data_IF_687262755139
#
_entry.id   IF_687262755139
#
_cell.length_a   1.000
_cell.length_b   1.000
_cell.length_c   1.000
_cell.angle_alpha   90.00
_cell.angle_beta   90.00
_cell.angle_gamma   90.00
#
_symmetry.space_group_name_H-M   'P 1'
#
loop_
_entity.id
_entity.type
_entity.pdbx_description
1 polymer ?
#
# COMPACT_ATOMS: atom_id res chain seq x y z
N UNK A 1 12.84 41.87 -13.74
CA UNK A 1 13.55 41.21 -12.41
C UNK A 1 12.11 40.45 -11.12
N UNK A 2 11.16 41.64 -11.30
CA UNK A 2 9.91 41.50 -10.30
C UNK A 2 8.98 40.45 -10.59
N UNK A 3 8.71 39.91 -12.18
CA UNK A 3 7.98 39.08 -12.60
C UNK A 3 8.55 37.73 -12.98
N UNK A 4 10.34 37.48 -13.07
CA UNK A 4 10.77 36.64 -12.95
C UNK A 4 10.73 35.76 -11.90
N UNK A 5 10.99 36.52 -10.45
CA UNK A 5 11.11 36.38 -9.10
C UNK A 5 9.55 35.63 -8.36
N UNK A 6 8.75 36.07 -9.07
CA UNK A 6 7.53 35.88 -8.44
C UNK A 6 7.40 33.95 -9.32
N UNK A 7 7.33 34.25 -10.48
CA UNK A 7 7.26 33.21 -11.26
C UNK A 7 7.94 31.89 -10.66
N UNK A 8 9.21 32.05 -10.49
CA UNK A 8 10.27 30.97 -9.65
C UNK A 8 9.37 30.50 -8.17
N UNK A 9 9.00 31.62 -7.53
CA UNK A 9 8.47 31.59 -6.32
C UNK A 9 7.31 30.43 -5.82
N UNK A 10 5.93 30.76 -7.33
CA UNK A 10 4.83 30.29 -7.65
C UNK A 10 5.10 28.39 -8.33
N UNK A 11 6.15 28.90 -9.08
CA UNK A 11 6.78 27.39 -9.40
C UNK A 11 7.41 26.57 -8.24
N UNK A 12 7.66 27.08 -7.17
CA UNK A 12 8.47 26.75 -5.89
C UNK A 12 6.88 25.85 -4.88
N UNK A 13 5.87 27.27 -4.99
CA UNK A 13 4.81 26.36 -4.12
C UNK A 13 4.04 25.58 -4.85
N UNK A 14 4.20 25.81 -6.30
CA UNK A 14 3.15 24.20 -7.03
C UNK A 14 4.10 22.77 -6.42
N UNK A 15 5.40 23.23 -6.57
CA UNK A 15 6.04 21.84 -5.98
C UNK A 15 5.94 21.18 -4.81
N UNK A 16 5.91 22.35 -3.82
CA UNK A 16 5.58 22.13 -2.18
C UNK A 16 3.76 21.56 -2.03
N UNK A 17 2.94 21.57 -2.70
CA UNK A 17 1.95 21.74 -2.99
C UNK A 17 1.52 20.46 -3.29
N UNK A 18 2.10 20.40 -4.34
CA UNK A 18 2.57 18.72 -4.68
C UNK A 18 3.28 17.96 -3.89
N UNK A 19 3.99 17.82 -3.17
CA UNK A 19 4.50 16.87 -2.12
C UNK A 19 3.42 17.08 -0.98
N UNK A 20 2.94 17.78 -0.35
CA UNK A 20 2.27 17.93 0.26
C UNK A 20 0.83 16.77 0.39
N UNK A 21 0.62 16.94 -1.21
CA UNK A 21 -0.53 16.42 -1.20
C UNK A 21 -0.34 14.74 -0.97
N UNK A 22 0.82 14.46 -1.42
CA UNK A 22 1.47 12.45 -0.60
C UNK A 22 1.29 13.00 0.75
N UNK A 23 1.96 13.61 1.36
CA UNK A 23 2.12 13.49 2.85
C UNK A 23 0.80 13.76 3.51
N UNK A 24 -0.28 14.28 3.30
CA UNK A 24 -1.35 14.39 3.74
C UNK A 24 -2.41 12.95 4.12
N UNK A 25 -2.47 12.29 3.57
CA UNK A 25 -2.49 10.69 4.06
C UNK A 25 -1.76 9.64 4.39
N UNK A 26 -0.14 10.20 4.74
CA UNK A 26 0.49 9.17 5.19
C UNK A 26 0.63 9.48 7.17
N UNK A 27 1.32 8.68 7.84
CA UNK A 27 1.66 8.77 8.84
C UNK A 27 2.36 10.18 9.14
N UNK A 28 2.34 10.84 10.15
CA UNK A 28 2.84 11.70 10.20
C UNK A 28 3.81 11.59 11.19
N UNK A 29 5.00 12.56 11.11
CA UNK A 29 6.01 12.57 12.20
C UNK A 29 5.65 13.39 13.29
N UNK A 30 6.59 13.66 14.30
CA UNK A 30 6.11 14.90 15.61
C UNK A 30 6.99 16.68 14.38
N UNK A 31 5.93 17.14 14.47
CA UNK A 31 5.85 18.83 14.23
C UNK A 31 6.16 18.46 12.36
N UNK A 32 4.84 17.76 12.36
CA UNK A 32 4.77 17.69 11.04
C UNK A 32 5.03 19.15 10.13
N UNK A 33 4.26 20.19 10.43
CA UNK A 33 3.88 21.50 9.73
C UNK A 33 5.09 22.72 10.08
N UNK A 34 5.60 22.23 11.12
CA UNK A 34 7.06 22.66 11.24
C UNK A 34 8.27 22.33 10.29
N UNK A 35 8.49 21.47 9.62
CA UNK A 35 9.27 20.71 9.19
C UNK A 35 8.70 20.81 7.39
N UNK A 36 7.45 20.72 6.78
CA UNK A 36 6.61 20.99 6.06
C UNK A 36 6.78 22.57 5.22
N UNK A 37 7.09 23.08 6.48
CA UNK A 37 7.05 24.85 6.50
C UNK A 37 8.81 24.79 6.00
N UNK A 38 9.11 24.53 6.75
CA UNK A 38 10.51 24.72 6.68
C UNK A 38 11.43 24.57 5.96
N UNK A 39 11.18 22.99 5.06
CA UNK A 39 11.32 22.64 3.73
C UNK A 39 10.92 23.55 2.22
N UNK A 40 10.17 24.71 2.66
CA UNK A 40 9.80 25.05 1.75
C UNK A 40 10.62 26.14 1.62
N UNK A 41 11.49 27.33 2.31
CA UNK A 41 12.76 27.54 2.26
C UNK A 41 14.06 27.35 1.27
N UNK A 42 14.41 26.14 1.41
CA UNK A 42 15.31 25.48 0.22
C UNK A 42 14.83 25.31 -0.70
N UNK A 43 13.58 25.06 -1.55
CA UNK A 43 12.37 24.86 -2.38
C UNK A 43 12.74 26.08 -3.21
N UNK A 44 12.34 27.21 -2.26
CA UNK A 44 12.19 29.16 -2.38
C UNK A 44 13.65 28.95 -3.02
N UNK A 45 14.72 28.70 -2.57
CA UNK A 45 16.08 29.10 -2.71
C UNK A 45 16.64 28.30 -3.63
N UNK A 46 16.42 26.92 -4.40
CA UNK A 46 16.91 26.55 -5.50
C UNK A 46 15.72 27.35 -6.16
N UNK A 47 14.94 27.29 -6.24
CA UNK A 47 14.04 27.96 -7.65
C UNK A 47 14.87 29.37 -7.94
N UNK A 48 15.80 30.05 -7.22
CA UNK A 48 15.23 31.39 -7.07
C UNK A 48 17.12 31.34 -7.77
N UNK A 49 17.99 30.65 -7.67
CA UNK A 49 19.11 30.00 -7.92
C UNK A 49 19.18 29.37 -9.18
N UNK A 50 18.20 28.74 -9.84
CA UNK A 50 18.67 27.89 -10.96
C UNK A 50 18.20 28.33 -11.59
N UNK A 51 16.53 28.72 -11.88
CA UNK A 51 15.65 29.43 -12.82
C UNK A 51 16.48 30.76 -13.40
N UNK A 52 17.47 31.81 -13.11
CA UNK A 52 17.86 32.87 -13.74
C UNK A 52 19.14 31.78 -14.55
N UNK A 53 19.12 30.60 -14.38
CA UNK A 53 20.80 30.04 -15.06
C UNK A 53 19.92 29.12 -16.37
N UNK A 54 18.66 28.95 -16.69
CA UNK A 54 18.43 28.23 -17.52
C UNK A 54 18.74 29.90 -18.91
N UNK A 55 18.39 30.50 -19.09
CA UNK A 55 18.63 31.81 -20.14
C UNK A 55 19.73 31.33 -20.73
N UNK A 56 20.63 30.80 -20.76
CA UNK A 56 21.64 30.78 -21.47
C UNK A 56 22.56 29.62 -22.42
N UNK A 57 22.56 30.07 -23.48
CA UNK A 57 22.98 30.45 -24.92
C UNK A 57 23.54 29.01 -25.70
N UNK A 58 22.82 27.80 -25.24
CA UNK A 58 23.40 26.55 -26.04
C UNK A 58 22.57 25.76 -26.12
N UNK A 59 21.65 24.98 -26.89
CA UNK A 59 20.46 23.92 -26.72
C UNK A 59 20.89 23.00 -25.95
N UNK A 60 22.00 22.28 -25.89
CA UNK A 60 23.01 21.06 -25.22
C UNK A 60 23.61 21.73 -23.52
N UNK A 61 23.37 22.88 -23.07
CA UNK A 61 23.45 23.84 -21.96
C UNK A 61 22.42 23.84 -21.34
N UNK A 62 21.52 24.10 -21.86
CA UNK A 62 19.78 24.31 -21.22
C UNK A 62 19.19 23.18 -20.98
N UNK A 63 19.56 22.04 -21.52
CA UNK A 63 19.09 20.86 -21.01
C UNK A 63 19.83 20.10 -19.77
N UNK A 64 21.30 20.27 -20.13
CA UNK A 64 21.93 19.66 -19.14
C UNK A 64 21.68 20.72 -17.63
N UNK A 65 21.26 21.76 -17.74
CA UNK A 65 20.82 22.80 -16.72
C UNK A 65 19.01 22.26 -16.07
N UNK A 66 18.28 21.74 -16.85
CA UNK A 66 17.19 21.41 -16.17
C UNK A 66 17.37 19.96 -16.31
N UNK A 67 18.05 19.38 -16.14
CA UNK A 67 18.33 18.15 -15.38
C UNK A 67 18.89 18.33 -14.19
N UNK A 68 19.73 18.84 -14.20
CA UNK A 68 20.07 19.44 -12.98
C UNK A 68 19.52 19.55 -11.86
N UNK A 69 18.40 20.90 -12.24
CA UNK A 69 17.89 21.80 -12.18
C UNK A 69 16.43 20.43 -11.47
N UNK A 70 15.53 19.27 -12.18
CA UNK A 70 14.88 18.27 -11.77
C UNK A 70 15.34 17.58 -10.63
N UNK A 71 16.81 17.13 -11.22
CA UNK A 71 17.26 16.13 -9.97
C UNK A 71 17.19 16.96 -8.47
N UNK A 72 17.79 18.22 -8.75
CA UNK A 72 17.73 18.69 -7.00
C UNK A 72 16.46 18.74 -6.58
N UNK A 73 15.56 19.12 -7.30
CA UNK A 73 14.32 19.31 -6.82
C UNK A 73 13.65 18.08 -6.35
N UNK A 74 13.76 17.09 -6.80
CA UNK A 74 13.89 15.27 -6.52
C UNK A 74 14.20 15.25 -5.23
N UNK A 75 15.31 15.61 -5.10
CA UNK A 75 15.82 14.78 -4.25
C UNK A 75 15.53 15.86 -2.95
N UNK A 76 15.10 16.97 -2.68
CA UNK A 76 14.19 18.19 -1.87
C UNK A 76 12.91 17.57 -1.40
N UNK A 77 12.10 17.45 -2.72
CA UNK A 77 11.14 16.56 -2.55
C UNK A 77 11.18 15.05 -1.53
N UNK A 78 12.00 14.29 -1.86
CA UNK A 78 12.42 13.49 -1.31
C UNK A 78 12.26 13.39 -0.03
N UNK A 79 13.42 14.28 0.00
CA UNK A 79 13.99 14.53 1.63
C UNK A 79 12.60 15.05 2.33
N UNK A 80 11.84 16.21 1.88
CA UNK A 80 10.55 17.03 2.55
C UNK A 80 9.80 15.46 2.85
N UNK A 81 9.64 14.70 2.30
CA UNK A 81 8.64 13.87 1.93
C UNK A 81 9.22 12.56 3.53
N UNK A 82 10.13 12.41 3.56
CA UNK A 82 10.94 11.37 4.02
C UNK A 82 11.40 11.90 5.89
N UNK A 83 11.70 13.41 6.03
CA UNK A 83 11.52 13.94 6.99
C UNK A 83 9.83 14.47 7.89
N UNK A 84 8.93 14.54 7.44
CA UNK A 84 7.58 15.17 7.62
C UNK A 84 6.67 13.89 7.72
N UNK A 85 7.19 12.66 6.89
CA UNK A 85 6.12 11.63 6.99
C UNK A 85 7.28 10.04 7.48
N UNK A 86 6.05 8.88 7.93
CA UNK A 86 7.01 7.99 8.46
C UNK A 86 7.18 6.73 7.51
N UNK A 87 7.37 6.98 6.61
CA UNK A 87 8.06 6.00 5.21
C UNK A 87 9.54 5.79 5.11
N UNK A 88 9.57 4.51 4.51
CA UNK A 88 10.64 4.07 3.84
C UNK A 88 10.95 4.87 2.75
N UNK A 89 12.99 5.11 2.93
CA UNK A 89 13.24 5.66 2.02
C UNK A 89 12.94 5.38 0.54
N UNK A 90 12.49 3.94 -0.01
CA UNK A 90 11.96 3.36 -1.45
C UNK A 90 11.05 4.06 -1.58
N UNK A 91 9.73 4.70 -0.42
CA UNK A 91 8.30 5.25 -0.47
C UNK A 91 8.49 6.82 -0.37
N UNK A 92 9.36 7.00 -0.06
CA UNK A 92 9.73 8.27 -0.45
C UNK A 92 10.29 8.85 -1.33
N UNK A 93 10.88 8.25 -1.91
CA UNK A 93 11.45 8.44 -3.58
C UNK A 93 10.64 8.08 -4.15
N UNK A 94 9.42 7.43 -4.74
CA UNK A 94 8.21 7.12 -5.09
C UNK A 94 7.64 8.23 -5.17
N UNK A 95 6.72 9.07 -4.08
CA UNK A 95 6.37 9.80 -4.01
C UNK A 95 6.94 10.64 -4.68
N UNK A 96 8.37 11.14 -4.40
CA UNK A 96 8.74 12.54 -4.75
C UNK A 96 8.78 12.34 -6.34
N UNK A 97 8.55 11.19 -7.20
CA UNK A 97 8.62 11.14 -8.51
C UNK A 97 7.30 11.50 -8.98
N UNK A 98 6.11 11.10 -8.52
CA UNK A 98 4.79 11.44 -8.45
C UNK A 98 4.73 12.91 -7.90
N UNK A 99 5.01 13.50 -6.82
CA UNK A 99 5.13 15.30 -6.34
C UNK A 99 5.79 16.02 -7.43
N UNK A 100 6.81 15.70 -8.34
CA UNK A 100 7.53 16.33 -9.05
C UNK A 100 6.74 16.29 -10.82
N UNK A 101 5.98 15.48 -11.04
CA UNK A 101 4.88 14.68 -12.06
C UNK A 101 3.93 16.12 -12.21
N UNK A 102 3.17 15.69 -10.54
CA UNK A 102 1.98 16.43 -10.53
C UNK A 102 2.44 18.13 -10.43
N UNK A 103 3.19 18.44 -9.89
CA UNK A 103 3.34 19.75 -10.03
C UNK A 103 3.63 20.15 -11.32
N UNK A 104 4.30 19.39 -12.05
CA UNK A 104 4.71 19.83 -13.56
C UNK A 104 3.01 19.88 -13.99
N UNK A 105 2.76 18.79 -13.97
CA UNK A 105 0.91 19.04 -14.62
C UNK A 105 -0.03 19.98 -14.42
N UNK A 106 0.17 20.52 -13.01
CA UNK A 106 -0.70 21.79 -12.64
C UNK A 106 0.02 23.32 -13.25
N UNK A 107 1.19 23.04 -13.34
CA UNK A 107 2.27 24.16 -14.02
C UNK A 107 1.64 24.22 -15.91
N UNK A 108 1.73 22.95 -16.28
CA UNK A 108 1.05 23.04 -17.72
C UNK A 108 -0.81 23.04 -17.62
N UNK A 109 -1.11 23.01 -16.79
CA UNK A 109 -2.55 23.13 -16.62
C UNK A 109 -2.67 24.94 -16.25
N UNK A 110 -1.64 25.57 -16.00
CA UNK A 110 -1.96 26.78 -15.53
C UNK A 110 -0.99 27.67 -17.45
N UNK A 111 -0.57 27.05 -18.00
CA UNK A 111 -0.20 27.68 -19.40
C UNK A 111 -0.78 27.14 -20.28
N UNK A 112 -1.87 26.68 -20.48
CA UNK A 112 -2.88 26.20 -20.94
C UNK A 112 -4.13 27.07 -20.77
N UNK A 113 -4.20 27.41 -19.29
CA UNK A 113 -5.25 28.60 -19.29
C UNK A 113 -4.88 30.14 -19.89
N UNK A 114 -3.89 30.05 -19.79
CA UNK A 114 -2.67 31.78 -19.51
C UNK A 114 -2.71 31.74 -21.34
N UNK A 115 -2.94 30.49 -21.82
CA UNK A 115 -2.94 30.34 -23.63
C UNK A 115 -4.12 30.32 -24.29
N UNK A 116 -5.29 30.16 -23.31
CA UNK A 116 -6.53 30.44 -23.73
C UNK A 116 -6.95 32.23 -23.89
N UNK A 117 -6.60 32.42 -22.43
CA UNK A 117 -6.79 33.70 -22.04
C UNK A 117 -6.23 35.03 -23.33
N UNK A 118 -5.14 34.27 -23.39
CA UNK A 118 -4.14 35.05 -24.63
C UNK A 118 -5.12 35.18 -26.06
N UNK A 119 -5.44 33.88 -26.21
CA UNK A 119 -6.26 34.23 -27.46
C UNK A 119 -7.42 34.73 -27.78
N UNK A 120 -7.89 34.87 -26.54
CA UNK A 120 -9.34 35.59 -26.43
C UNK A 120 -9.25 36.97 -26.16
N UNK A 121 -7.88 37.47 -26.18
CA UNK A 121 -7.78 39.24 -25.92
C UNK A 121 -7.34 39.32 -25.09
N UNK A 122 -7.35 38.82 -23.89
CA UNK A 122 -7.08 39.05 -22.14
C UNK A 122 -5.89 38.46 -21.64
N UNK A 123 -4.43 38.60 -22.16
CA UNK A 123 -3.63 38.06 -21.98
C UNK A 123 -3.68 38.36 -20.35
N UNK A 124 -3.31 37.16 -19.84
CA UNK A 124 -2.80 37.19 -17.68
C UNK A 124 -1.70 37.68 -18.24
N UNK A 125 -1.22 38.93 -17.23
CA UNK A 125 -0.34 39.26 -17.30
C UNK A 125 0.34 39.39 -15.74
N UNK A 126 1.35 38.36 -15.71
CA UNK A 126 1.84 37.94 -14.55
C UNK A 126 2.05 39.00 -13.23
N UNK A 127 2.27 40.58 -13.50
CA UNK A 127 2.09 41.71 -13.20
C UNK A 127 0.74 41.73 -12.36
N UNK A 128 -0.18 41.28 -12.73
CA UNK A 128 -1.62 41.52 -12.28
C UNK A 128 -1.64 40.60 -10.59
N UNK A 129 -2.28 40.82 -9.85
CA UNK A 129 -2.28 40.21 -8.72
C UNK A 129 -3.72 38.89 -9.52
N UNK A 130 -4.45 39.51 -10.02
CA UNK A 130 -5.25 38.02 -10.90
C UNK A 130 -5.03 37.22 -11.53
N UNK A 131 -3.85 37.49 -12.12
CA UNK A 131 -3.00 36.08 -12.92
C UNK A 131 -2.44 35.29 -11.87
N UNK A 132 -1.98 35.95 -10.39
CA UNK A 132 -1.30 35.13 -9.33
C UNK A 132 -2.32 34.29 -8.80
N UNK A 133 -3.66 35.31 -8.68
CA UNK A 133 -4.89 34.55 -7.84
C UNK A 133 -5.58 33.17 -8.83
N UNK A 134 -5.22 33.18 -10.22
CA UNK A 134 -6.07 32.28 -11.03
C UNK A 134 -5.42 30.98 -11.50
N UNK A 135 -3.62 31.35 -11.06
CA UNK A 135 -2.82 30.50 -10.98
C UNK A 135 -2.74 29.63 -9.71
N UNK A 136 -2.77 30.22 -8.87
CA UNK A 136 -2.87 29.66 -7.36
C UNK A 136 -4.37 28.79 -7.26
N UNK A 137 -5.17 29.37 -7.46
CA UNK A 137 -6.63 28.43 -7.61
C UNK A 137 -6.10 27.20 -8.63
N UNK A 138 -6.14 27.42 -9.98
CA UNK A 138 -6.40 26.51 -10.50
C UNK A 138 -5.21 25.23 -10.06
N UNK A 139 -3.80 25.45 -9.85
CA UNK A 139 -2.79 24.50 -9.14
C UNK A 139 -3.56 24.37 -7.71
N UNK A 140 -4.28 24.79 -6.86
CA UNK A 140 -5.22 23.81 -5.65
C UNK A 140 -6.18 23.15 -5.73
N UNK A 141 -7.16 23.48 -7.09
CA UNK A 141 -8.40 22.54 -7.91
C UNK A 141 -7.83 21.20 -8.34
N UNK A 142 -6.31 21.28 -9.19
CA UNK A 142 -6.09 20.21 -9.57
C UNK A 142 -5.10 19.56 -8.60
N UNK A 143 -4.56 19.90 -7.30
CA UNK A 143 -4.34 18.75 -6.26
C UNK A 143 -5.04 18.52 -5.73
N UNK A 144 -6.60 19.29 -5.13
CA UNK A 144 -7.39 18.83 -5.10
C UNK A 144 -8.40 17.40 -5.60
N UNK A 145 -8.10 17.49 -6.65
CA UNK A 145 -8.62 16.18 -7.78
C UNK A 145 -7.62 15.59 -7.23
N UNK A 146 -6.23 15.56 -7.45
CA UNK A 146 -5.00 14.51 -7.18
C UNK A 146 -5.33 13.64 -6.27
N UNK A 147 -5.46 14.96 -4.85
CA UNK A 147 -5.55 14.14 -3.71
C UNK A 147 -6.93 12.91 -3.43
N UNK A 148 -8.42 13.41 -4.07
CA UNK A 148 -9.51 12.54 -4.21
C UNK A 148 -9.39 11.12 -5.07
N UNK A 149 -8.77 11.69 -6.15
CA UNK A 149 -8.56 10.47 -6.43
C UNK A 149 -7.62 9.02 -6.53
N UNK A 150 -6.31 9.81 -6.52
CA UNK A 150 -5.12 9.12 -6.08
C UNK A 150 -4.52 9.15 -4.79
N UNK A 151 -4.01 10.17 -4.18
CA UNK A 151 -3.60 10.36 -3.02
C UNK A 151 -4.23 9.81 -1.94
N UNK A 152 -5.45 9.56 -1.46
CA UNK A 152 -6.47 9.36 -0.81
C UNK A 152 -6.53 7.88 -0.73
N UNK A 153 -6.49 7.24 -1.96
CA UNK A 153 -6.72 5.65 -2.10
C UNK A 153 -5.27 4.81 -1.99
N UNK A 154 -4.15 5.37 -1.78
CA UNK A 154 -3.29 4.72 -1.05
C UNK A 154 -3.16 3.95 -0.20
N UNK A 155 -2.89 2.59 -0.03
CA UNK A 155 -3.17 1.37 0.78
C UNK A 155 -2.15 1.90 2.40
N UNK A 156 -2.71 1.09 3.10
CA UNK A 156 -1.98 0.70 4.26
C UNK A 156 -0.88 2.55 4.92
N UNK A 157 -1.64 3.70 4.58
CA UNK A 157 -1.16 4.73 5.21
C UNK A 157 0.63 4.69 5.08
N UNK A 158 0.87 4.19 4.20
CA UNK A 158 2.43 4.19 3.82
C UNK A 158 2.97 3.57 4.41
N UNK A 159 2.76 1.80 5.28
CA UNK A 159 3.45 0.93 5.52
C UNK A 159 3.32 -0.16 4.38
N UNK A 160 4.11 0.59 3.08
CA UNK A 160 3.61 -0.72 1.65
C UNK A 160 5.55 -0.73 1.57
N UNK A 161 5.60 -1.66 1.15
CA UNK A 161 6.97 -2.13 0.92
C UNK A 161 7.29 -2.11 -0.92
N UNK A 162 7.46 -0.70 -1.06
CA UNK A 162 7.70 -0.65 -3.03
C UNK A 162 8.70 -1.43 -3.26
N UNK A 163 8.37 -2.57 -4.24
CA UNK A 163 9.56 -3.35 -4.98
C UNK A 163 10.41 -2.55 -5.79
N UNK A 164 11.98 -3.42 -6.37
CA UNK A 164 12.74 -2.18 -6.48
C UNK A 164 12.09 -2.12 -8.51
N UNK A 165 11.13 -2.94 -8.98
CA UNK A 165 10.57 -2.86 -10.39
C UNK A 165 9.01 -1.85 -10.44
N UNK A 166 8.75 -1.57 -9.41
CA UNK A 166 7.97 -0.32 -9.05
C UNK A 166 8.84 0.90 -9.55
N UNK A 167 9.83 0.90 -8.19
CA UNK A 167 10.80 2.19 -7.96
C UNK A 167 11.61 2.53 -9.32
N UNK A 168 11.73 1.51 -10.45
CA UNK A 168 12.04 1.45 -11.31
C UNK A 168 11.53 2.21 -12.48
N UNK A 169 9.61 1.70 -12.85
CA UNK A 169 8.97 2.04 -13.58
C UNK A 169 8.50 3.58 -12.96
N UNK A 170 8.66 3.98 -12.08
CA UNK A 170 8.41 5.41 -12.02
C UNK A 170 9.39 6.58 -12.14
N UNK A 171 10.86 6.27 -11.96
CA UNK A 171 11.87 6.98 -12.53
C UNK A 171 11.99 6.85 -13.85
N UNK A 172 11.38 5.74 -14.72
CA UNK A 172 11.17 5.67 -16.45
C UNK A 172 10.24 6.54 -17.03
N UNK A 173 9.07 6.82 -16.08
CA UNK A 173 7.62 7.81 -16.32
C UNK A 173 8.63 8.79 -16.04
N UNK A 174 9.18 9.20 -14.74
CA UNK A 174 9.82 10.47 -14.41
C UNK A 174 10.33 10.87 -16.12
N UNK A 175 11.60 10.22 -15.87
CA UNK A 175 12.62 10.44 -17.38
C UNK A 175 11.83 11.05 -18.44
N UNK A 176 10.82 9.99 -18.76
CA UNK A 176 9.58 10.66 -19.83
C UNK A 176 9.27 11.74 -20.18
N UNK A 177 8.55 11.75 -18.46
CA UNK A 177 8.03 13.15 -18.67
C UNK A 177 8.96 14.18 -18.31
N UNK A 178 10.15 14.69 -18.05
CA UNK A 178 11.13 15.03 -18.51
C UNK A 178 11.69 15.74 -19.52
N UNK A 179 11.52 14.58 -20.44
CA UNK A 179 11.99 14.62 -21.79
C UNK A 179 10.99 15.52 -22.59
N UNK A 180 9.87 15.49 -22.27
CA UNK A 180 8.51 16.08 -22.49
C UNK A 180 8.45 17.31 -22.42
N UNK A 181 8.05 17.87 -21.12
CA UNK A 181 8.57 19.00 -20.75
C UNK A 181 9.61 19.53 -21.01
N UNK A 182 10.72 19.29 -21.71
CA UNK A 182 11.33 20.00 -22.09
C UNK A 182 11.85 20.40 -23.33
N UNK A 183 10.95 19.18 -24.11
CA UNK A 183 10.26 19.44 -25.70
C UNK A 183 9.50 20.61 -25.53
N UNK A 184 8.11 20.63 -24.72
CA UNK A 184 7.27 21.62 -24.70
C UNK A 184 7.91 23.37 -24.44
N UNK A 185 9.37 23.29 -23.69
CA UNK A 185 9.47 24.46 -23.59
C UNK A 185 10.54 24.87 -24.78
N UNK A 186 10.72 24.23 -25.30
CA UNK A 186 11.75 24.38 -26.78
C UNK A 186 10.62 24.38 -27.54
N UNK A 187 9.45 23.82 -27.86
CA UNK A 187 8.66 24.13 -28.64
C UNK A 187 7.21 25.72 -28.89
N UNK A 188 7.67 26.13 -27.46
CA UNK A 188 6.89 27.39 -27.53
C UNK A 188 7.19 28.47 -28.04
N UNK A 189 8.62 28.52 -28.64
CA UNK A 189 8.88 29.69 -29.62
C UNK A 189 8.82 29.06 -31.10
N UNK A 190 8.52 28.34 -31.30
CA UNK A 190 8.16 27.44 -32.83
C UNK A 190 6.96 27.45 -33.10
N UNK A 191 5.69 27.48 -32.21
CA UNK A 191 4.73 26.52 -33.24
C UNK A 191 3.44 27.42 -32.74
N UNK A 192 2.38 27.36 -33.07
CA UNK A 192 1.36 27.83 -33.41
C UNK A 192 0.58 27.96 -31.80
N UNK A 193 -0.24 28.62 -31.19
CA UNK A 193 -1.06 28.32 -29.88
C UNK A 193 -2.02 27.71 -30.18
N UNK A 194 -2.48 27.23 -31.06
CA UNK A 194 -3.45 26.06 -31.56
C UNK A 194 -2.38 24.73 -31.28
N UNK A 195 -1.63 24.42 -31.95
CA UNK A 195 -0.69 23.18 -31.80
C UNK A 195 -0.02 23.00 -30.29
N UNK A 196 0.04 24.39 -29.61
CA UNK A 196 0.77 24.14 -28.54
C UNK A 196 -0.22 23.90 -27.38
N UNK A 197 -1.55 23.85 -27.33
CA UNK A 197 -3.01 23.47 -26.70
C UNK A 197 -2.87 22.34 -27.17
N UNK A 198 -2.70 21.81 -28.30
CA UNK A 198 -3.28 20.30 -28.66
C UNK A 198 -2.10 19.29 -27.56
N UNK A 199 -0.57 19.75 -27.99
CA UNK A 199 0.32 19.11 -27.08
C UNK A 199 0.16 18.94 -25.86
N UNK A 200 -0.07 20.13 -25.01
CA UNK A 200 -0.06 19.85 -23.76
C UNK A 200 -1.29 19.17 -22.89
N UNK A 201 -2.60 19.10 -23.98
CA UNK A 201 -3.79 18.75 -23.46
C UNK A 201 -3.48 17.11 -23.87
N UNK A 202 -2.66 16.50 -24.92
CA UNK A 202 -2.53 15.23 -25.28
C UNK A 202 -1.75 14.87 -24.47
N UNK A 203 -0.58 15.65 -23.63
CA UNK A 203 0.46 15.36 -22.81
C UNK A 203 -0.40 15.28 -21.56
N UNK A 204 -1.03 16.23 -21.41
CA UNK A 204 -1.48 15.98 -19.77
C UNK A 204 -2.53 14.53 -19.38
N UNK A 205 -3.13 14.51 -20.60
CA UNK A 205 -4.05 12.93 -20.52
C UNK A 205 -3.39 11.95 -20.56
N UNK A 206 -2.11 11.96 -21.47
CA UNK A 206 -1.44 10.38 -21.01
C UNK A 206 -0.64 10.98 -19.69
N UNK A 207 -0.08 11.32 -19.18
CA UNK A 207 0.32 11.39 -17.95
C UNK A 207 -0.93 11.12 -16.72
N UNK A 208 -2.14 11.66 -16.81
CA UNK A 208 -2.74 10.99 -16.14
C UNK A 208 -3.61 10.02 -15.80
N UNK A 209 -3.41 9.10 -17.14
CA UNK A 209 -3.42 7.94 -17.95
C UNK A 209 -2.45 7.30 -17.10
N UNK A 210 -1.33 7.35 -17.24
CA UNK A 210 -0.21 6.90 -16.78
C UNK A 210 -0.27 6.64 -15.14
N UNK A 211 -0.48 8.05 -14.32
CA UNK A 211 -0.51 8.09 -13.10
C UNK A 211 -1.70 6.79 -12.58
N UNK A 212 -2.57 6.84 -13.72
CA UNK A 212 -3.79 5.90 -13.21
C UNK A 212 -3.44 4.50 -13.03
N UNK A 213 -2.83 4.27 -14.39
CA UNK A 213 -2.60 2.83 -14.73
C UNK A 213 -1.24 2.50 -13.53
N UNK A 214 -0.56 3.44 -13.20
CA UNK A 214 0.33 2.92 -12.25
C UNK A 214 -0.37 3.01 -10.71
N UNK A 215 -1.10 3.50 -10.24
CA UNK A 215 -1.50 3.67 -9.22
C UNK A 215 -2.52 2.17 -8.89
N UNK A 216 -3.19 2.14 -9.95
CA UNK A 216 -3.78 0.20 -9.90
C UNK A 216 -3.05 -0.44 -9.49
N UNK A 217 -1.67 -0.79 -10.70
CA UNK A 217 -0.81 -1.93 -11.16
C UNK A 217 0.07 -1.87 -8.88
N UNK A 218 -0.67 -0.35 -8.37
CA UNK A 218 0.08 -0.64 -7.36
C UNK A 218 -0.63 -1.18 -6.48
N UNK A 219 -1.74 -0.71 -6.73
CA UNK A 219 -3.40 -1.44 -5.15
C UNK A 219 -3.06 -2.94 -5.31
N UNK A 220 -3.21 -3.33 -7.06
CA UNK A 220 -3.14 -4.57 -7.26
C UNK A 220 -2.04 -6.00 -6.72
N UNK A 221 -0.56 -4.63 -6.89
CA UNK A 221 0.41 -5.63 -5.84
C UNK A 221 0.14 -5.77 -4.32
N UNK A 222 -0.39 -4.52 -4.52
CA UNK A 222 -0.59 -4.70 -2.55
C UNK A 222 -1.38 -5.78 -1.90
N UNK A 223 -2.31 -6.12 -3.02
CA UNK A 223 -3.79 -7.13 -2.77
C UNK A 223 -2.83 -8.60 -2.51
N UNK A 224 -2.16 -8.54 -3.66
CA UNK A 224 -1.66 -10.05 -3.95
C UNK A 224 -0.62 -10.34 -3.12
N UNK A 225 0.15 -9.47 -2.16
CA UNK A 225 0.87 -9.92 -1.33
C UNK A 225 0.31 -9.78 -0.01
N UNK A 226 -1.03 -9.26 0.22
CA UNK A 226 -2.01 -9.91 1.48
C UNK A 226 -2.36 -10.77 1.03
N UNK A 227 -3.03 -11.34 -0.33
CA UNK A 227 -3.46 -12.65 -0.61
C UNK A 227 -2.46 -13.61 -0.06
N UNK A 228 -1.56 -13.51 -0.52
CA UNK A 228 -0.16 -14.53 -0.05
C UNK A 228 -0.08 -15.13 1.06
N UNK A 229 0.00 -13.69 1.80
CA UNK A 229 0.32 -14.07 3.46
C UNK A 229 -1.00 -14.73 4.05
N UNK A 230 -1.97 -14.38 3.50
CA UNK A 230 -3.39 -14.79 4.49
C UNK A 230 -3.18 -16.26 3.54
N UNK A 231 -2.73 -17.17 2.89
CA UNK A 231 -2.48 -18.04 1.95
C UNK A 231 -1.93 -19.23 2.73
N UNK A 232 -0.82 -18.20 3.37
CA UNK A 232 0.02 -19.10 3.83
C UNK A 232 0.05 -19.21 5.65
N UNK A 233 -1.05 -18.76 6.30
CA UNK A 233 -1.48 -18.28 7.67
C UNK A 233 -2.21 -19.39 7.20
N UNK A 234 -3.41 -19.72 6.28
CA UNK A 234 -4.37 -20.93 5.83
C UNK A 234 -3.57 -22.02 5.89
N UNK A 235 -2.55 -22.65 4.93
CA UNK A 235 -2.03 -23.48 4.86
C UNK A 235 -1.21 -24.01 6.21
N UNK A 236 -0.71 -22.99 7.23
CA UNK A 236 -0.30 -22.90 8.36
C UNK A 236 -1.18 -23.99 9.39
N UNK A 237 -2.47 -23.38 9.02
CA UNK A 237 -3.68 -23.20 10.26
C UNK A 237 -4.21 -25.31 9.64
N UNK A 238 -3.96 -25.50 8.07
CA UNK A 238 -4.50 -26.35 7.76
C UNK A 238 -3.81 -27.48 8.38
N UNK A 239 -2.03 -27.21 8.44
CA UNK A 239 -1.09 -28.52 8.54
C UNK A 239 -0.91 -28.47 10.27
N UNK A 240 -1.69 -27.56 10.89
CA UNK A 240 -1.65 -27.62 12.17
C UNK A 240 -2.98 -28.48 13.02
N UNK A 241 -4.58 -28.81 11.46
CA UNK A 241 -5.27 -29.18 11.88
C UNK A 241 -4.76 -30.65 11.23
N UNK A 242 -4.18 -30.82 10.58
CA UNK A 242 -4.01 -32.62 9.65
C UNK A 242 -3.02 -32.98 11.38
N UNK A 243 -1.90 -32.10 11.47
CA UNK A 243 -1.26 -32.68 12.77
C UNK A 243 -2.20 -33.08 14.00
N UNK A 244 -2.73 -32.26 14.39
CA UNK A 244 -4.28 -32.58 15.74
C UNK A 244 -4.71 -33.95 15.02
N UNK A 245 -5.73 -33.87 14.43
CA UNK A 245 -6.02 -35.30 13.84
C UNK A 245 -5.40 -36.72 13.63
N UNK A 246 -4.09 -36.52 13.36
CA UNK A 246 -3.73 -37.81 12.99
C UNK A 246 -3.08 -38.18 14.40
N UNK A 247 -2.95 -37.33 15.23
CA UNK A 247 -2.40 -37.20 17.01
C UNK A 247 -3.73 -37.99 17.43
N UNK A 248 -4.84 -37.43 17.78
CA UNK A 248 -6.18 -38.11 17.83
C UNK A 248 -6.26 -39.51 17.18
N UNK A 249 -6.09 -39.67 16.21
CA UNK A 249 -6.40 -41.35 15.29
C UNK A 249 -5.53 -42.63 16.17
N UNK A 250 -3.90 -41.81 16.33
CA UNK A 250 -2.60 -42.57 16.68
C UNK A 250 -3.34 -43.09 18.69
N UNK A 251 -3.78 -41.57 19.34
CA UNK A 251 -4.41 -41.87 20.45
C UNK A 251 -5.26 -42.79 20.58
N UNK A 252 -6.41 -42.72 19.64
CA UNK A 252 -7.81 -43.78 19.87
C UNK A 252 -7.17 -44.99 19.66
N UNK A 253 -6.45 -45.35 18.73
CA UNK A 253 -5.83 -46.74 18.23
C UNK A 253 -5.24 -47.30 19.03
N UNK A 254 -4.11 -46.21 19.80
CA UNK A 254 -3.43 -46.85 21.33
C UNK A 254 -4.18 -47.53 22.31
N UNK A 255 -5.49 -46.39 22.56
CA UNK A 255 -6.20 -46.79 23.49
C UNK A 255 -7.61 -47.95 23.65
N UNK A 256 -7.24 -48.38 22.23
CA UNK A 256 -7.73 -49.56 21.76
C UNK A 256 -7.40 -50.31 21.94
N UNK A 257 -5.80 -50.80 21.88
CA UNK A 257 -5.34 -51.31 22.01
C UNK A 257 -4.98 -51.99 23.14
N UNK A 258 -4.78 -50.99 24.34
CA UNK A 258 -4.54 -51.00 25.68
C UNK A 258 -5.98 -51.90 26.03
N UNK A 259 -6.89 -51.12 25.85
CA UNK A 259 -8.43 -52.06 25.95
C UNK A 259 -8.42 -53.36 26.20
N UNK A 260 -8.02 -53.76 24.99
CA UNK A 260 -7.58 -55.08 24.51
C UNK A 260 -6.94 -55.78 25.54
N UNK A 261 -5.54 -55.51 25.55
CA UNK A 261 -4.79 -55.91 26.00
C UNK A 261 -4.78 -56.04 27.58
N UNK A 262 -5.36 -55.22 28.45
CA UNK A 262 -6.01 -55.18 29.78
C UNK A 262 -7.33 -56.43 29.81
N UNK A 263 -8.22 -56.53 28.31
CA UNK A 263 -9.03 -57.85 28.47
C UNK A 263 -8.58 -58.94 28.30
N UNK A 264 -7.29 -59.39 27.55
CA UNK A 264 -6.45 -60.83 28.05
C UNK A 264 -6.01 -60.45 29.11
N UNK A 265 -5.54 -59.98 29.84
CA UNK A 265 -5.08 -59.79 31.23
C UNK A 265 -5.66 -60.29 32.24
N UNK A 266 -6.84 -59.92 31.90
CA UNK A 266 -7.90 -60.45 32.92
C UNK A 266 -8.52 -61.57 32.96
N UNK A 267 -8.37 -62.40 31.61
CA UNK A 267 -8.70 -63.73 31.16
C UNK A 267 -7.38 -64.42 31.72
N UNK A 268 -5.98 -64.51 31.39
CA UNK A 268 -4.89 -65.29 31.99
C UNK A 268 -4.61 -65.27 33.32
N UNK A 269 -4.99 -64.21 34.00
CA UNK A 269 -4.15 -64.62 35.32
C UNK A 269 -5.22 -64.00 36.77
N UNK A 270 -6.20 -64.94 36.98
CA UNK A 270 -7.37 -63.97 38.20
C UNK A 270 -7.01 -63.74 39.35
N UNK A 271 -5.68 -64.29 39.48
CA UNK A 271 -4.88 -64.28 41.07
C UNK A 271 -3.90 -64.01 41.28
N UNK A 272 -3.07 -63.23 39.97
CA UNK A 272 -1.91 -62.69 39.86
C UNK A 272 -1.92 -61.33 40.32
N UNK A 273 -3.07 -60.41 39.32
CA UNK A 273 -3.15 -59.14 39.29
C UNK A 273 -4.34 -58.42 40.09
N UNK A 274 -4.30 -57.68 41.50
CA UNK A 274 -5.23 -57.03 41.95
C UNK A 274 -6.66 -56.61 41.24
N UNK A 275 -8.14 -56.98 41.25
CA UNK A 275 -8.59 -56.72 40.44
C UNK A 275 -9.30 -54.63 40.59
N UNK A 276 -8.92 -54.35 41.54
CA UNK A 276 -8.94 -52.73 41.56
C UNK A 276 -7.68 -52.17 40.61
N UNK A 277 -6.74 -52.33 40.48
CA UNK A 277 -5.41 -52.15 39.29
C UNK A 277 -5.66 -52.23 37.58
N UNK A 278 -6.95 -53.56 37.20
CA UNK A 278 -7.35 -53.85 36.44
C UNK A 278 -8.32 -52.10 36.16
N UNK A 279 -9.63 -52.07 37.39
CA UNK A 279 -10.28 -51.58 37.13
C UNK A 279 -10.08 -50.19 36.94
N UNK A 280 -8.67 -49.75 37.63
CA UNK A 280 -8.33 -48.26 37.86
C UNK A 280 -7.83 -48.18 36.30
N UNK A 281 -6.72 -49.47 35.14
CA UNK A 281 -6.33 -49.04 34.46
C UNK A 281 -7.60 -48.93 33.03
N UNK A 282 -8.39 -49.90 33.25
CA UNK A 282 -9.59 -49.64 32.75
C UNK A 282 -10.71 -47.97 32.80
N UNK A 283 -10.41 -47.80 33.57
CA UNK A 283 -10.95 -46.76 33.64
C UNK A 283 -9.91 -45.48 33.39
N UNK A 284 -8.67 -45.46 32.93
CA UNK A 284 -7.71 -44.77 32.50
C UNK A 284 -8.30 -44.32 31.32
N UNK A 285 -8.07 -45.65 30.51
CA UNK A 285 -8.33 -45.93 29.19
C UNK A 285 -9.67 -45.63 28.81
N UNK A 286 -10.45 -45.90 29.21
CA UNK A 286 -12.29 -45.29 29.03
C UNK A 286 -12.12 -44.02 28.86
N UNK A 287 -11.22 -42.84 30.05
CA UNK A 287 -11.23 -41.85 30.09
C UNK A 287 -10.65 -41.00 28.50
N UNK A 288 -9.90 -41.81 27.98
CA UNK A 288 -9.14 -41.78 26.37
C UNK A 288 -10.42 -41.59 25.61
N UNK A 289 -11.17 -42.85 25.59
CA UNK A 289 -11.93 -43.42 24.68
C UNK A 289 -13.07 -42.68 24.55
N UNK A 290 -13.20 -41.62 25.80
CA UNK A 290 -14.84 -40.31 25.31
C UNK A 290 -14.59 -39.83 24.40
N UNK A 291 -14.72 -40.29 23.19
CA UNK A 291 -14.91 -40.04 21.66
C UNK A 291 -16.32 -39.08 21.97
N UNK A 292 -15.91 -38.25 21.69
CA UNK A 292 -16.99 -36.95 21.83
C UNK A 292 -17.53 -37.25 20.39
N UNK A 293 -17.96 -38.32 19.91
CA UNK A 293 -18.80 -38.13 18.66
C UNK A 293 -20.05 -37.82 18.29
N UNK A 294 -20.12 -35.89 18.25
CA UNK A 294 -20.43 -34.91 17.64
C UNK A 294 -20.85 -35.43 16.64
N UNK A 295 -20.72 -36.39 15.65
CA UNK A 295 -20.98 -35.96 13.96
C UNK A 295 -20.36 -35.07 13.27
N UNK A 296 -19.62 -34.49 14.03
CA UNK A 296 -18.39 -32.93 13.36
C UNK A 296 -17.24 -33.68 13.44
N UNK A 297 -16.36 -33.86 12.20
CA UNK A 297 -15.09 -34.31 12.76
C UNK A 297 -13.93 -33.36 13.17
N UNK A 298 -14.82 -32.00 12.57
CA UNK A 298 -13.64 -30.50 13.14
C UNK A 298 -13.80 -30.50 14.25
N UNK A 299 -15.19 -30.68 15.57
CA UNK A 299 -15.68 -30.14 16.49
C UNK A 299 -14.98 -31.75 17.81
N UNK A 300 -15.18 -32.79 17.03
CA UNK A 300 -14.49 -33.91 17.78
C UNK A 300 -13.05 -33.74 17.88
N UNK A 301 -11.99 -33.77 17.06
CA UNK A 301 -10.87 -33.44 16.91
C UNK A 301 -10.45 -32.37 18.25
N UNK A 302 -11.15 -31.13 17.87
CA UNK A 302 -10.50 -30.18 18.40
C UNK A 302 -10.94 -30.56 20.03
N UNK A 303 -12.24 -30.57 20.79
CA UNK A 303 -12.88 -31.21 21.62
C UNK A 303 -12.04 -32.28 22.43
N UNK A 304 -11.39 -32.88 21.35
CA UNK A 304 -10.76 -34.33 21.94
C UNK A 304 -9.38 -33.85 22.25
N UNK A 305 -8.49 -32.80 21.42
CA UNK A 305 -7.35 -32.15 22.22
C UNK A 305 -7.72 -31.32 23.51
N UNK A 306 -8.60 -30.08 23.66
CA UNK A 306 -8.89 -30.01 24.77
C UNK A 306 -9.35 -30.77 25.72
N UNK A 307 -9.67 -31.02 25.40
CA UNK A 307 -10.06 -32.11 26.63
C UNK A 307 -8.89 -32.80 27.00
N UNK A 308 -7.49 -33.58 26.19
CA UNK A 308 -6.52 -33.91 27.10
C UNK A 308 -5.67 -32.94 27.14
N UNK A 309 -5.78 -31.59 27.20
CA UNK A 309 -5.15 -30.74 27.66
C UNK A 309 -5.42 -30.26 29.12
N UNK A 310 -6.77 -30.35 29.00
CA UNK A 310 -7.90 -29.95 30.70
C UNK A 310 -6.80 -31.06 31.84
N UNK A 311 -7.02 -32.53 30.72
CA UNK A 311 -6.92 -33.28 31.90
C UNK A 311 -5.45 -33.31 32.70
N UNK A 312 -4.56 -33.20 31.29
CA UNK A 312 -3.14 -33.11 31.96
C UNK A 312 -2.55 -32.00 33.09
N UNK A 313 -4.07 -30.58 32.99
CA UNK A 313 -3.74 -29.96 34.39
C UNK A 313 -4.59 -30.21 35.41
N UNK A 314 -5.42 -30.98 35.17
CA UNK A 314 -6.45 -31.63 36.44
C UNK A 314 -7.40 -30.84 35.94
N UNK A 315 -8.09 -30.67 35.06
CA UNK A 315 -9.14 -30.12 34.80
C UNK A 315 -10.07 -30.48 33.75
N UNK A 316 -11.54 -31.03 34.45
CA UNK A 316 -12.59 -31.36 33.97
C UNK A 316 -13.32 -30.59 33.07
N UNK A 317 -13.32 -30.93 31.70
CA UNK A 317 -13.84 -29.93 30.48
C UNK A 317 -15.41 -31.16 30.31
N UNK A 318 -16.81 -30.24 30.95
CA UNK A 318 -17.50 -30.64 30.03
C UNK A 318 -18.20 -29.92 29.14
N UNK A 319 -18.58 -30.45 27.89
CA UNK A 319 -18.69 -29.95 26.98
C UNK A 319 -20.27 -30.93 26.55
N UNK A 320 -21.17 -29.91 26.52
CA UNK A 320 -22.50 -29.98 25.62
C UNK A 320 -21.94 -29.22 23.86
N UNK A 321 -22.66 -30.36 23.01
CA UNK A 321 -22.74 -29.70 21.53
C UNK A 321 -23.94 -29.94 21.15
N UNK A 322 -24.56 -28.88 21.17
CA UNK A 322 -25.87 -29.03 20.20
C UNK A 322 -26.20 -29.02 18.84
N UNK A 323 -26.81 -30.28 18.74
CA UNK A 323 -26.97 -30.63 17.09
C UNK A 323 -26.71 -29.70 16.29
N UNK A 324 -27.91 -28.43 16.36
CA UNK A 324 -28.30 -27.11 15.78
C UNK A 324 -27.27 -26.33 14.80
N UNK A 325 -25.57 -26.33 15.68
CA UNK A 325 -24.81 -25.89 15.09
C UNK A 325 -23.70 -26.79 14.38
N UNK A 326 -24.16 -27.79 13.78
CA UNK A 326 -23.12 -28.41 12.67
C UNK A 326 -23.79 -28.12 11.66
N UNK A 327 -25.03 -27.56 11.20
CA UNK A 327 -25.03 -26.97 10.15
C UNK A 327 -24.50 -25.56 9.63
N UNK A 328 -24.06 -25.11 10.56
CA UNK A 328 -23.38 -23.24 10.40
C UNK A 328 -21.86 -23.71 9.60
N UNK A 329 -21.41 -24.90 9.99
CA UNK A 329 -20.52 -25.32 9.68
C UNK A 329 -20.09 -25.44 7.76
N UNK A 330 -20.82 -26.09 7.23
CA UNK A 330 -20.99 -26.14 5.72
C UNK A 330 -20.60 -24.88 4.90
N UNK A 331 -19.57 -24.54 4.39
CA UNK A 331 -18.92 -23.45 3.44
C UNK A 331 -20.32 -23.80 2.28
N UNK A 332 -21.77 -22.77 1.99
CA UNK A 332 -22.19 -22.80 1.14
C UNK A 332 -21.57 -22.51 0.11
N UNK A 333 -21.19 -23.83 -0.79
CA UNK A 333 -20.50 -23.74 -2.26
C UNK A 333 -21.46 -23.03 -3.16
N UNK A 334 -21.63 -21.54 -3.20
CA UNK A 334 -22.51 -20.68 -3.92
C UNK A 334 -21.97 -20.84 -5.54
N UNK A 335 -22.61 -21.47 -6.04
CA UNK A 335 -22.17 -22.04 -7.43
C UNK A 335 -22.17 -20.64 -8.35
N UNK A 336 -21.16 -20.18 -9.27
CA UNK A 336 -20.92 -19.31 -9.65
C UNK A 336 -21.90 -19.05 -10.74
N UNK A 337 -23.01 -17.91 -10.55
CA UNK A 337 -24.33 -17.17 -11.41
C UNK A 337 -23.38 -17.24 -12.63
N UNK A 338 -23.60 -18.08 -14.03
CA UNK A 338 -23.47 -17.45 -15.03
C UNK A 338 -23.79 -16.70 -15.81
#
# INVERSE_FOLDING_TARGET
MTSSLLNSLLRALLRWGAALVFCLPLRHRSHFWARACGMLFPLLLLAQLLDPLAQSTTLWQQQLRLLVLYISFFALLGGMIYLCTDINKKGALYCAVWSLLIAQCAYESWCFLELQFTRYGHPLNMASPWAVLVQLLSGAVFFAAVYILLARQLPYKGEYNIGPRQLFSAFFIGILFMVQAAVLDNARAEHTPLSLTVTILIGQFYFITLLYFQSELFKKSAMEKEMSELNLLYERQRQQYQVARQNVQIINKRCHELKVQIANLRKLSPEAVPPERIDEAERAARLYDANRNTGNEVLDVVLTEKSLLCESRGIQLNAVANLSLIHISEPTRRTPIS
#
